data_IF_710668232535
#
_entry.id   IF_710668232535
#
_cell.length_a   1.000
_cell.length_b   1.000
_cell.length_c   1.000
_cell.angle_alpha   90.00
_cell.angle_beta   90.00
_cell.angle_gamma   90.00
#
_symmetry.space_group_name_H-M   'P 1'
#
loop_
_entity.id
_entity.type
_entity.pdbx_description
1 polymer ?
#
# COMPACT_ATOMS: atom_id res chain seq x y z
N UNK A 1 -5.17 18.42 6.41
CA UNK A 1 -4.81 17.25 7.16
C UNK A 1 -4.40 15.93 6.70
N UNK A 2 -3.25 15.43 6.57
CA UNK A 2 -2.93 14.04 6.18
C UNK A 2 -2.41 13.19 7.45
N UNK A 3 -3.36 12.41 7.78
CA UNK A 3 -2.98 11.49 8.70
C UNK A 3 -2.44 10.61 7.80
N UNK A 4 -0.67 10.24 8.05
CA UNK A 4 0.11 9.01 7.96
C UNK A 4 0.04 8.56 6.64
N UNK A 5 -0.01 8.79 5.02
CA UNK A 5 0.22 8.20 4.19
C UNK A 5 0.26 6.59 4.11
N UNK A 6 0.87 6.28 5.14
CA UNK A 6 1.17 4.51 5.22
C UNK A 6 0.13 4.11 6.36
N UNK A 7 -0.75 5.00 7.30
CA UNK A 7 -1.10 4.30 7.93
C UNK A 7 -2.52 2.97 7.41
N UNK A 8 -1.60 1.61 7.24
CA UNK A 8 -2.82 0.06 6.24
C UNK A 8 -2.95 -0.62 7.30
N UNK A 9 -4.01 -1.76 7.32
CA UNK A 9 -4.08 -2.85 8.09
C UNK A 9 -3.17 -3.52 7.92
N UNK A 10 -2.21 -4.24 9.22
CA UNK A 10 -0.90 -4.68 8.82
C UNK A 10 -0.80 -6.26 8.28
N UNK A 11 -1.17 -6.27 6.78
CA UNK A 11 -0.83 -7.42 5.87
C UNK A 11 -0.52 -7.43 5.49
N UNK A 12 0.89 -7.30 5.97
CA UNK A 12 2.69 -7.52 5.52
C UNK A 12 3.12 -7.10 4.27
N UNK A 13 2.00 -5.51 3.49
CA UNK A 13 2.94 -4.79 2.68
C UNK A 13 3.93 -3.46 3.52
N UNK A 14 3.37 -3.31 4.48
CA UNK A 14 3.78 -1.88 5.22
C UNK A 14 5.23 -1.69 4.76
N UNK A 15 6.47 -3.00 5.50
CA UNK A 15 7.07 -2.28 5.66
C UNK A 15 8.44 -2.61 4.07
N UNK A 16 7.77 -4.11 3.11
CA UNK A 16 8.50 -3.56 2.00
C UNK A 16 7.88 -2.20 1.33
N UNK A 17 6.84 -1.42 1.63
CA UNK A 17 6.39 -0.27 1.00
C UNK A 17 7.04 0.41 1.70
N UNK A 18 7.34 0.77 2.93
CA UNK A 18 8.23 1.79 3.44
C UNK A 18 10.22 1.69 2.72
N UNK A 19 10.57 0.53 2.32
CA UNK A 19 11.76 0.32 1.77
C UNK A 19 12.03 1.32 0.32
N UNK A 20 10.85 0.64 -0.09
CA UNK A 20 11.01 0.76 -1.62
C UNK A 20 10.55 2.39 -1.58
N UNK A 21 9.73 3.23 -1.00
CA UNK A 21 9.41 4.39 -0.96
C UNK A 21 10.72 5.51 -0.44
N UNK A 22 11.29 4.83 0.53
CA UNK A 22 13.12 5.59 0.84
C UNK A 22 13.69 5.22 -0.43
N UNK A 23 14.12 4.28 -1.07
CA UNK A 23 14.73 3.92 -2.30
C UNK A 23 14.11 4.84 -3.44
N UNK A 24 13.13 5.27 -3.79
CA UNK A 24 11.95 6.34 -4.83
C UNK A 24 12.72 7.38 -4.05
N UNK A 25 12.47 8.01 -2.94
CA UNK A 25 12.83 9.22 -2.69
C UNK A 25 14.05 9.97 -2.80
N UNK A 26 15.13 8.41 -2.41
CA UNK A 26 16.50 8.97 -2.44
C UNK A 26 17.18 9.34 -3.84
N UNK A 27 16.24 8.56 -4.66
CA UNK A 27 16.92 8.83 -6.33
C UNK A 27 16.17 9.80 -6.76
N UNK A 28 14.95 10.30 -6.14
CA UNK A 28 14.00 11.82 -6.49
C UNK A 28 14.93 13.12 -6.31
N UNK A 29 15.57 12.76 -5.37
CA UNK A 29 16.34 13.83 -4.86
C UNK A 29 17.64 14.89 -5.37
N UNK A 30 17.91 13.36 -6.43
CA UNK A 30 19.74 14.01 -7.17
C UNK A 30 18.83 15.49 -8.15
N UNK A 31 18.34 16.09 -7.94
CA UNK A 31 18.01 17.32 -8.92
C UNK A 31 17.99 18.74 -8.05
N UNK A 32 18.22 19.74 -8.78
CA UNK A 32 18.65 21.28 -8.47
C UNK A 32 17.16 21.60 -7.73
N UNK A 33 16.02 20.90 -8.23
CA UNK A 33 14.42 21.63 -7.53
C UNK A 33 14.43 20.57 -6.96
N UNK A 34 14.38 20.39 -5.66
CA UNK A 34 13.93 19.49 -4.58
C UNK A 34 12.30 19.84 -4.09
N UNK A 35 11.89 20.85 -4.17
CA UNK A 35 10.46 21.19 -4.39
C UNK A 35 9.29 19.97 -4.97
N UNK A 36 9.61 20.49 -6.45
CA UNK A 36 9.11 19.97 -7.78
C UNK A 36 9.76 18.40 -7.36
N UNK A 37 11.06 17.90 -7.01
CA UNK A 37 11.32 16.63 -6.92
C UNK A 37 9.69 15.69 -5.83
N UNK A 38 10.37 16.20 -4.53
CA UNK A 38 8.99 15.93 -3.29
C UNK A 38 8.02 15.82 -4.12
N UNK A 39 7.25 16.83 -4.60
CA UNK A 39 5.73 16.71 -5.15
C UNK A 39 5.49 15.93 -5.92
N UNK A 40 6.28 15.18 -7.21
CA UNK A 40 6.31 14.29 -8.14
C UNK A 40 6.33 12.92 -7.44
N UNK A 41 7.50 12.94 -6.15
CA UNK A 41 7.66 11.27 -5.31
C UNK A 41 6.20 11.16 -4.89
N UNK A 42 6.12 12.45 -3.89
CA UNK A 42 4.65 12.47 -3.45
C UNK A 42 3.30 12.07 -3.88
N UNK A 43 3.14 12.08 -5.45
CA UNK A 43 1.98 12.04 -6.17
C UNK A 43 1.90 10.62 -6.04
N UNK A 44 2.89 10.21 -6.90
CA UNK A 44 3.52 8.54 -7.21
C UNK A 44 2.98 7.65 -5.52
N UNK A 45 3.62 8.41 -4.72
CA UNK A 45 3.37 7.46 -3.28
C UNK A 45 2.04 7.39 -3.11
N UNK A 46 1.43 8.48 -2.84
CA UNK A 46 -0.07 8.77 -2.59
C UNK A 46 -1.07 7.85 -3.34
N UNK A 47 -0.56 7.87 -4.88
CA UNK A 47 -1.65 6.66 -5.86
C UNK A 47 -1.25 5.18 -5.15
N UNK A 48 -0.31 5.27 -4.78
CA UNK A 48 0.22 3.85 -4.51
C UNK A 48 -0.49 3.20 -3.18
N UNK A 49 -0.02 4.54 -2.56
CA UNK A 49 -0.81 4.08 -0.71
C UNK A 49 -2.21 3.85 -0.70
N UNK A 50 -2.65 4.76 -1.23
CA UNK A 50 -4.61 4.32 -1.95
C UNK A 50 -4.76 3.44 -2.26
N UNK A 51 -3.92 2.54 -2.94
CA UNK A 51 -4.15 1.03 -3.48
C UNK A 51 -3.62 0.26 -2.86
N UNK A 52 -2.76 0.01 -2.33
CA UNK A 52 -2.71 -0.73 -0.80
C UNK A 52 -3.25 -0.74 0.63
N UNK A 53 -3.78 0.37 0.83
CA UNK A 53 -4.99 0.50 1.74
C UNK A 53 -5.93 -0.17 1.53
N UNK A 54 -6.69 0.36 -0.16
CA UNK A 54 -7.60 -0.61 -0.24
C UNK A 54 -7.63 -1.97 -0.02
N UNK A 55 -6.64 -2.68 -0.89
CA UNK A 55 -6.48 -3.72 -0.96
C UNK A 55 -5.96 -4.18 0.46
N UNK A 56 -5.39 -3.63 1.52
CA UNK A 56 -5.23 -4.43 2.74
C UNK A 56 -6.86 -4.22 3.30
N UNK A 57 -7.36 -3.26 3.60
CA UNK A 57 -8.83 -3.38 4.10
C UNK A 57 -9.74 -4.19 3.66
N UNK A 58 -9.81 -4.69 2.51
CA UNK A 58 -10.18 -5.49 1.74
C UNK A 58 -10.14 -6.83 2.39
N UNK A 59 -8.83 -7.26 2.05
CA UNK A 59 -8.14 -8.42 2.74
C UNK A 59 -8.29 -8.44 4.39
N UNK A 60 -8.47 -7.64 4.97
CA UNK A 60 -8.76 -7.72 6.76
C UNK A 60 -9.99 -7.77 6.46
N UNK A 61 -11.02 -7.21 6.08
CA UNK A 61 -12.81 -7.44 6.20
C UNK A 61 -13.29 -9.27 5.91
N UNK A 62 -12.32 -9.48 5.05
CA UNK A 62 -12.82 -10.89 4.31
C UNK A 62 -12.14 -12.09 5.73
N UNK A 63 -10.83 -11.24 6.28
CA UNK A 63 -10.27 -12.25 7.32
C UNK A 63 -10.85 -12.24 8.80
N UNK A 64 -11.91 -11.57 8.73
CA UNK A 64 -12.57 -11.09 10.23
C UNK A 64 -13.98 -11.25 9.95
N UNK A 65 -14.37 -11.83 8.76
CA UNK A 65 -15.86 -12.22 8.47
C UNK A 65 -16.20 -12.83 9.46
N UNK A 66 -17.60 -12.85 9.82
CA UNK A 66 -18.41 -13.95 10.83
C UNK A 66 -18.21 -15.37 9.90
N UNK A 67 -18.47 -15.25 8.55
CA UNK A 67 -18.22 -16.27 7.65
C UNK A 67 -17.11 -16.85 7.04
N UNK A 68 -16.27 -17.75 7.50
CA UNK A 68 -14.75 -17.68 7.16
C UNK A 68 -15.14 -19.00 5.70
N UNK A 69 -16.09 -18.98 5.32
CA UNK A 69 -16.38 -19.91 4.06
C UNK A 69 -16.21 -18.63 2.59
N UNK A 70 -16.48 -17.16 3.13
CA UNK A 70 -16.21 -16.50 1.96
C UNK A 70 -14.64 -16.31 1.34
N UNK A 71 -14.07 -16.48 2.89
CA UNK A 71 -12.49 -16.25 2.84
C UNK A 71 -12.04 -17.63 1.66
N UNK A 72 -12.07 -19.14 2.03
CA UNK A 72 -11.94 -20.13 1.55
C UNK A 72 -12.69 -19.89 0.14
N UNK A 73 -13.68 -19.47 -0.15
CA UNK A 73 -14.31 -19.50 -1.93
C UNK A 73 -13.25 -18.48 -2.91
N UNK A 74 -13.01 -17.35 -2.12
CA UNK A 74 -11.80 -16.51 -2.58
C UNK A 74 -10.74 -16.59 -3.33
N UNK A 75 -9.80 -17.42 -1.81
CA UNK A 75 -8.31 -18.39 -2.58
C UNK A 75 -8.72 -19.35 -3.26
N UNK A 76 -9.63 -20.27 -3.51
CA UNK A 76 -9.89 -21.59 -4.27
C UNK A 76 -10.02 -20.48 -6.51
N UNK A 77 -10.55 -19.53 -6.18
CA UNK A 77 -11.10 -18.47 -7.48
C UNK A 77 -9.69 -17.84 -7.71
N UNK A 78 -8.60 -17.44 -6.72
CA UNK A 78 -7.28 -16.76 -7.11
C UNK A 78 -6.30 -17.54 -7.36
N UNK A 79 -6.19 -18.72 -6.64
CA UNK A 79 -4.79 -19.75 -6.52
C UNK A 79 -5.60 -21.37 -6.59
N UNK A 80 -6.26 -21.52 -7.91
CA UNK A 80 -6.99 -22.89 -8.25
C UNK A 80 -5.94 -24.25 -7.72
N UNK A 81 -6.48 -24.89 -6.85
CA UNK A 81 -5.19 -26.15 -6.60
C UNK A 81 -4.93 -27.09 -7.96
#
# INVERSE_FOLDING_TARGET
MAERPHLMPPLGAGANLAMLEGAELAESLMTDDLDAAVRAFELRMWERAAKWAHITTTGLERLVSPDPMEAIAHFDRVQPS
#
